data_IF_167837132130
#
_entry.id   IF_167837132130
#
_cell.length_a   1.000
_cell.length_b   1.000
_cell.length_c   1.000
_cell.angle_alpha   90.00
_cell.angle_beta   90.00
_cell.angle_gamma   90.00
#
_symmetry.space_group_name_H-M   'P 1'
#
loop_
_entity.id
_entity.type
_entity.pdbx_description
1 polymer ?
#
# COMPACT_ATOMS: atom_id res chain seq x y z
N UNK A 1 2.65 -21.06 10.49
CA UNK A 1 2.26 -21.25 12.33
C UNK A 1 1.07 -20.25 12.29
N UNK A 2 -0.08 -20.43 12.86
CA UNK A 2 -1.14 -19.58 12.82
C UNK A 2 -0.70 -17.86 12.84
N UNK A 3 -0.98 -17.32 12.34
CA UNK A 3 -0.85 -15.58 12.78
C UNK A 3 -0.81 -15.17 14.20
N UNK A 4 -0.33 -14.05 14.62
CA UNK A 4 -0.31 -13.88 16.42
C UNK A 4 -0.60 -12.50 16.50
N UNK A 5 -1.13 -11.79 15.42
CA UNK A 5 -1.33 -10.21 15.79
C UNK A 5 -2.42 -10.07 15.24
N UNK A 6 -3.33 -9.45 16.25
CA UNK A 6 -4.76 -9.13 15.89
C UNK A 6 -4.80 -7.75 15.17
N UNK A 7 -3.67 -7.18 15.49
CA UNK A 7 -3.50 -5.67 14.79
C UNK A 7 -1.91 -5.36 14.31
N UNK A 8 -1.83 -4.91 13.10
CA UNK A 8 -0.62 -4.24 12.26
C UNK A 8 -0.99 -3.06 11.83
N UNK A 9 -0.45 -2.38 12.02
CA UNK A 9 -0.48 -0.64 11.49
C UNK A 9 0.90 -0.24 11.10
N UNK A 10 0.94 -0.16 10.19
CA UNK A 10 1.85 0.77 9.21
C UNK A 10 1.91 2.18 8.20
N UNK A 11 2.97 2.34 7.82
CA UNK A 11 3.42 3.57 7.28
C UNK A 11 4.38 3.14 6.63
N UNK A 12 4.64 2.46 5.10
CA UNK A 12 5.94 2.27 4.63
C UNK A 12 6.03 3.67 3.50
N UNK A 13 7.59 3.91 3.56
CA UNK A 13 8.03 5.04 2.49
C UNK A 13 7.21 4.73 0.80
N UNK A 14 6.83 5.78 0.49
CA UNK A 14 6.67 5.72 -0.70
C UNK A 14 6.95 6.56 -2.02
N UNK A 15 7.80 7.68 -1.53
CA UNK A 15 8.58 8.52 -2.56
C UNK A 15 9.52 7.66 -3.36
N UNK A 16 10.11 8.03 -4.74
CA UNK A 16 10.27 7.88 -5.61
C UNK A 16 11.97 8.56 -5.55
N UNK A 17 13.13 7.75 -5.87
CA UNK A 17 14.52 8.34 -4.68
C UNK A 17 15.06 8.16 -5.37
N UNK A 18 15.54 8.72 -6.13
CA UNK A 18 17.25 8.57 -7.36
C UNK A 18 18.30 7.93 -6.60
N UNK A 19 18.64 8.45 -5.35
CA UNK A 19 19.30 8.08 -4.22
C UNK A 19 19.40 6.76 -3.30
N UNK A 20 17.90 5.95 -3.92
CA UNK A 20 17.68 4.68 -2.97
C UNK A 20 18.02 4.59 -1.87
N UNK A 21 17.37 6.03 -0.86
CA UNK A 21 17.59 5.66 0.23
C UNK A 21 16.42 4.91 1.14
N UNK A 22 16.67 3.66 1.55
CA UNK A 22 16.06 3.08 2.20
C UNK A 22 14.56 3.39 2.54
N UNK A 23 14.90 4.62 4.12
CA UNK A 23 13.94 4.87 4.49
C UNK A 23 12.68 6.07 3.79
N UNK A 24 13.34 6.63 2.03
CA UNK A 24 12.25 6.86 1.65
C UNK A 24 11.83 6.78 0.23
N UNK A 25 12.42 5.92 -0.20
CA UNK A 25 12.43 4.93 -1.11
C UNK A 25 11.53 4.08 -1.43
N UNK A 26 10.65 4.30 -2.18
CA UNK A 26 9.39 2.78 -1.96
C UNK A 26 9.68 2.00 -2.87
N UNK A 27 10.04 1.75 -3.42
CA UNK A 27 10.92 0.88 -4.59
C UNK A 27 10.13 0.82 -6.04
N UNK A 28 10.03 -0.09 -6.62
CA UNK A 28 9.44 0.01 -7.82
C UNK A 28 8.11 0.15 -7.76
N UNK A 29 7.28 -0.25 -9.10
CA UNK A 29 5.97 0.27 -8.91
C UNK A 29 5.58 1.46 -8.14
N UNK A 30 6.37 2.75 -8.81
CA UNK A 30 6.19 4.32 -8.72
C UNK A 30 5.87 4.59 -6.84
N UNK A 31 6.92 3.52 -6.91
CA UNK A 31 6.92 3.93 -4.67
C UNK A 31 5.91 3.20 -4.33
N UNK A 32 5.20 2.36 -5.03
CA UNK A 32 4.46 2.03 -4.16
C UNK A 32 4.78 -0.13 -3.77
N UNK A 33 5.71 -0.44 -4.71
CA UNK A 33 6.60 -1.94 -3.93
C UNK A 33 6.52 -2.39 -2.80
N UNK A 34 7.35 -1.31 -1.70
CA UNK A 34 7.14 -1.89 -0.60
C UNK A 34 6.12 -1.83 0.24
N UNK A 35 4.89 -0.67 0.00
CA UNK A 35 3.90 -1.00 0.13
C UNK A 35 3.11 -2.29 0.03
N UNK A 36 3.15 -2.79 -1.37
CA UNK A 36 2.50 -4.24 -1.46
C UNK A 36 3.55 -5.25 -1.00
N UNK A 37 4.56 -5.14 -0.95
CA UNK A 37 5.41 -6.43 -0.01
C UNK A 37 4.97 -6.52 0.98
N UNK A 38 4.68 -5.31 1.96
CA UNK A 38 4.88 -5.10 3.37
C UNK A 38 3.06 -5.36 4.20
N UNK A 39 2.02 -5.17 3.05
CA UNK A 39 0.66 -5.78 2.75
C UNK A 39 0.86 -7.41 2.88
N UNK A 40 1.66 -7.78 1.63
CA UNK A 40 1.19 -9.73 1.70
C UNK A 40 2.20 -10.29 2.89
N UNK A 41 3.57 -9.68 3.54
CA UNK A 41 3.92 -9.96 4.58
C UNK A 41 2.59 -9.97 6.04
N UNK A 42 2.26 -8.78 6.05
CA UNK A 42 1.30 -8.56 7.03
C UNK A 42 -0.05 -9.30 7.11
N UNK A 43 -0.19 -9.73 6.42
CA UNK A 43 -1.33 -10.28 6.41
C UNK A 43 -1.38 -11.74 6.82
N UNK A 44 -0.21 -12.24 6.24
CA UNK A 44 0.25 -14.16 6.90
C UNK A 44 0.63 -13.80 9.13
N UNK A 45 1.12 -13.00 8.82
CA UNK A 45 0.86 -12.65 10.42
C UNK A 45 -0.22 -12.23 11.27
N UNK A 46 -1.74 -11.85 10.73
CA UNK A 46 -2.79 -12.12 11.02
C UNK A 46 -3.37 -13.09 11.87
N UNK A 47 -3.66 -12.91 13.01
CA UNK A 47 -4.47 -14.07 13.48
C UNK A 47 -5.99 -13.82 13.08
N UNK A 48 -6.91 -14.99 13.00
CA UNK A 48 -8.49 -15.22 12.53
C UNK A 48 -8.50 -13.67 13.24
N UNK A 49 -9.64 -13.15 12.42
CA UNK A 49 -10.39 -11.60 12.53
C UNK A 49 -9.37 -10.45 13.14
N UNK A 50 -7.99 -10.79 12.94
CA UNK A 50 -7.24 -9.78 12.69
C UNK A 50 -7.65 -8.44 11.96
N UNK A 51 -6.58 -7.43 12.14
CA UNK A 51 -6.40 -6.79 11.02
C UNK A 51 -5.37 -5.61 10.68
N UNK A 52 -5.36 -5.48 8.77
CA UNK A 52 -3.64 -4.40 9.10
C UNK A 52 -4.47 -3.44 8.72
N UNK A 53 -4.14 -2.12 8.74
CA UNK A 53 -3.93 -0.58 8.70
C UNK A 53 -2.92 -0.46 8.06
N UNK A 54 -3.32 0.40 7.12
CA UNK A 54 -1.87 0.75 6.33
C UNK A 54 -2.45 2.26 5.50
N UNK A 55 -1.39 3.40 5.78
CA UNK A 55 -1.66 4.71 5.60
C UNK A 55 0.01 4.93 4.72
N UNK A 56 -0.18 5.30 3.68
CA UNK A 56 0.64 5.24 2.52
C UNK A 56 0.44 6.86 1.40
N UNK A 57 1.27 7.44 0.70
CA UNK A 57 0.89 7.57 -0.69
C UNK A 57 1.17 6.93 -1.74
N UNK A 58 0.49 6.91 -2.83
CA UNK A 58 0.37 6.70 -3.97
C UNK A 58 0.46 7.49 -5.42
N UNK A 59 1.31 6.98 -6.43
CA UNK A 59 1.40 7.11 -7.50
C UNK A 59 -0.08 7.10 -8.35
N UNK A 60 -0.69 8.37 -8.97
CA UNK A 60 -1.49 7.77 -9.55
C UNK A 60 -0.96 8.14 -11.40
N UNK A 61 -1.09 7.55 -12.31
CA UNK A 61 -0.46 7.19 -13.53
C UNK A 61 -1.84 6.82 -14.19
N UNK A 62 -1.71 7.64 -15.22
CA UNK A 62 -2.77 7.25 -16.67
C UNK A 62 -4.28 7.26 -16.14
N UNK A 63 -4.83 8.09 -14.62
CA UNK A 63 -5.52 8.07 -13.79
C UNK A 63 -6.17 6.95 -13.29
N UNK A 64 -4.86 5.74 -12.77
CA UNK A 64 -4.88 4.63 -11.70
C UNK A 64 -4.13 4.85 -10.86
N UNK A 65 -4.66 4.41 -10.10
CA UNK A 65 -4.40 4.46 -8.78
C UNK A 65 -2.93 2.93 -8.76
N UNK A 66 -1.69 3.10 -8.67
CA UNK A 66 -0.98 1.72 -8.86
C UNK A 66 -0.94 0.74 -7.97
N UNK A 67 -1.16 0.96 -6.87
CA UNK A 67 -1.03 0.37 -5.47
C UNK A 67 -2.48 -0.64 -5.48
N UNK A 68 -3.78 0.14 -5.61
CA UNK A 68 -4.73 -0.82 -5.41
C UNK A 68 -4.82 -1.24 -6.45
N UNK A 69 -4.35 -1.02 -7.86
CA UNK A 69 -4.56 -2.02 -9.06
C UNK A 69 -3.77 -3.49 -8.45
N UNK A 70 -2.25 -3.36 -8.11
CA UNK A 70 -1.41 -4.41 -7.82
C UNK A 70 -2.41 -4.78 -6.20
N UNK A 71 -2.66 -4.25 -5.60
CA UNK A 71 -3.29 -5.01 -4.63
C UNK A 71 -4.38 -6.36 -5.08
N UNK A 72 -5.25 -5.52 -5.76
CA UNK A 72 -6.17 -6.64 -6.55
C UNK A 72 -6.18 -7.73 -7.46
N UNK A 73 -4.59 -7.68 -8.05
CA UNK A 73 -4.01 -8.70 -8.43
C UNK A 73 -4.04 -9.87 -7.75
N UNK A 74 -2.93 -9.32 -6.68
CA UNK A 74 -2.24 -9.68 -5.81
C UNK A 74 -2.75 -10.71 -4.28
N UNK A 75 -3.57 -10.17 -3.98
CA UNK A 75 -4.42 -10.76 -2.87
C UNK A 75 -4.97 -11.53 -3.30
N UNK A 76 -5.64 -12.55 -2.03
CA UNK A 76 -6.58 -13.88 -2.52
C UNK A 76 -8.01 -13.36 -2.61
N UNK A 77 -9.05 -14.12 -3.41
CA UNK A 77 -10.24 -13.59 -3.33
C UNK A 77 -10.73 -14.06 -2.08
N UNK A 78 -10.30 -14.47 -1.37
CA UNK A 78 -10.96 -15.73 -0.11
C UNK A 78 -10.53 -15.23 1.28
N UNK A 79 -11.13 -15.21 2.30
CA UNK A 79 -10.66 -15.57 3.46
C UNK A 79 -9.84 -14.01 4.19
N UNK A 80 -9.92 -12.97 3.01
CA UNK A 80 -9.79 -11.48 3.12
C UNK A 80 -10.95 -10.42 2.88
N UNK A 81 -11.07 -9.18 3.85
CA UNK A 81 -11.81 -7.99 2.79
C UNK A 81 -10.47 -7.02 3.16
N UNK A 82 -11.19 -6.53 1.98
CA UNK A 82 -10.32 -5.30 1.61
C UNK A 82 -10.91 -3.76 1.95
N UNK A 83 -10.86 -2.76 2.81
CA UNK A 83 -11.07 -1.46 2.77
C UNK A 83 -10.45 -0.77 2.57
N UNK A 84 -10.87 0.15 1.04
CA UNK A 84 -10.25 1.61 0.31
C UNK A 84 -10.38 2.50 0.62
N UNK A 85 -9.45 3.48 0.66
CA UNK A 85 -9.92 5.24 0.59
C UNK A 85 -8.56 5.62 0.69
N UNK A 86 -9.33 6.81 -0.92
CA UNK A 86 -8.40 8.23 -0.84
C UNK A 86 -8.26 9.20 0.08
N UNK A 87 -7.77 9.73 1.18
CA UNK A 87 -7.56 10.24 2.33
C UNK A 87 -7.17 11.87 1.72
N UNK A 88 -6.42 11.98 1.03
CA UNK A 88 -6.18 13.50 0.23
C UNK A 88 -5.66 13.20 -1.27
N UNK A 89 -6.37 14.00 -1.98
CA UNK A 89 -5.98 13.64 -3.40
C UNK A 89 -4.45 14.11 -3.93
N UNK A 90 -4.09 14.84 -3.31
CA UNK A 90 -2.33 15.56 -3.21
C UNK A 90 -1.90 16.12 -2.49
N UNK A 91 -0.68 15.16 -1.91
CA UNK A 91 0.18 15.59 -0.82
C UNK A 91 1.78 15.83 -1.05
N UNK A 92 1.98 15.93 -2.55
CA UNK A 92 2.84 15.90 -2.84
C UNK A 92 3.22 16.46 -4.06
N UNK A 93 2.64 17.38 -4.99
CA UNK A 93 2.56 17.69 -6.03
C UNK A 93 3.58 18.86 -6.93
N UNK A 94 4.40 19.58 -5.15
CA UNK A 94 5.52 20.08 -5.68
C UNK A 94 6.45 19.08 -5.70
N UNK A 95 6.80 18.00 -5.51
CA UNK A 95 7.80 17.02 -6.06
C UNK A 95 7.84 16.18 -7.39
N UNK A 96 6.81 16.88 -7.83
CA UNK A 96 6.50 16.04 -9.38
C UNK A 96 7.26 16.36 -10.36
N UNK A 97 7.88 17.41 -9.83
CA UNK A 97 8.83 17.91 -11.71
C UNK A 97 10.07 17.39 -11.29
N UNK A 98 11.08 16.43 -10.77
CA UNK A 98 11.43 15.50 -10.49
C UNK A 98 11.35 14.42 -12.28
N UNK A 99 13.04 13.76 -12.37
CA UNK A 99 12.45 12.73 -13.31
C UNK A 99 12.10 11.53 -13.61
N UNK A 100 12.33 11.12 -11.93
CA UNK A 100 11.79 9.99 -11.29
C UNK A 100 9.97 9.86 -11.63
N UNK A 101 9.02 10.98 -11.87
CA UNK A 101 7.76 11.79 -11.29
C UNK A 101 7.45 11.90 -12.95
N UNK A 102 8.21 11.79 -13.96
CA UNK A 102 7.24 11.92 -15.08
C UNK A 102 6.21 11.16 -15.94
N UNK A 103 6.07 10.13 -15.49
CA UNK A 103 4.72 9.88 -15.47
C UNK A 103 3.65 9.94 -14.65
N UNK A 104 3.92 10.56 -13.70
CA UNK A 104 2.79 10.46 -12.36
C UNK A 104 2.04 11.82 -12.40
N UNK A 105 0.72 11.89 -12.27
CA UNK A 105 -0.08 13.03 -12.70
C UNK A 105 -0.17 13.55 -10.94
N UNK A 106 -0.20 13.07 -10.15
CA UNK A 106 -0.69 13.26 -8.72
C UNK A 106 -0.10 12.38 -7.62
N UNK A 107 0.18 12.46 -6.17
CA UNK A 107 0.25 11.54 -5.54
C UNK A 107 -0.67 11.51 -4.23
N UNK A 108 -1.63 10.75 -4.42
CA UNK A 108 -2.69 10.90 -3.74
C UNK A 108 -2.11 10.22 -1.79
N UNK A 109 -2.89 10.34 -0.81
CA UNK A 109 -2.64 9.83 0.26
C UNK A 109 -3.61 8.92 0.39
N UNK A 110 -3.84 7.44 0.89
CA UNK A 110 -4.66 6.72 1.01
C UNK A 110 -4.35 6.03 2.15
N UNK A 111 -5.66 5.41 2.68
CA UNK A 111 -5.39 4.45 3.59
C UNK A 111 -6.37 3.30 3.12
N UNK A 112 -5.69 2.66 3.78
CA UNK A 112 -6.43 1.03 3.87
C UNK A 112 -6.68 -0.21 5.04
N UNK A 113 -7.82 -0.89 5.19
CA UNK A 113 -7.62 -1.59 6.19
C UNK A 113 -8.10 -3.00 5.34
N UNK A 114 -7.27 -4.01 5.65
CA UNK A 114 -7.21 -5.62 5.65
C UNK A 114 -8.29 -6.48 6.51
N UNK A 115 -8.83 -6.97 6.84
CA UNK A 115 -9.57 -7.80 7.83
C UNK A 115 -9.36 -8.96 7.18
N UNK A 116 -8.74 -10.41 7.97
CA UNK A 116 -8.69 -11.39 7.91
C UNK A 116 -10.15 -12.21 8.55
N UNK A 117 -10.56 -12.80 7.12
CA UNK A 117 -12.25 -13.54 8.16
C UNK A 117 -11.70 -14.61 8.15
N UNK A 118 -12.66 -15.00 9.61
CA UNK A 118 -11.97 -16.28 10.30
C UNK A 118 -12.23 -17.51 9.08
N UNK A 119 -11.96 -18.50 9.16
CA UNK A 119 -12.79 -19.44 8.56
C UNK A 119 -13.50 -20.50 9.31
N UNK A 120 -14.82 -20.80 8.76
CA UNK A 120 -16.23 -20.85 9.04
C UNK A 120 -15.71 -22.44 9.91
N UNK A 121 -15.95 -22.57 11.19
CA UNK A 121 -15.90 -23.83 12.26
C UNK A 121 -16.75 -24.93 11.35
#
# INVERSE_FOLDING_TARGET
MPGHYDLVVTHPPFMIDEGQRAYRDGGDLYGARLSLEWVAQAIDLLAPGGRLILHTGVSIVGGRDVLLDALHERLPTNGLSLEYRELDPDIFGEDLDQPGYAEVERIAAVGLVIRRVDEPD
#
